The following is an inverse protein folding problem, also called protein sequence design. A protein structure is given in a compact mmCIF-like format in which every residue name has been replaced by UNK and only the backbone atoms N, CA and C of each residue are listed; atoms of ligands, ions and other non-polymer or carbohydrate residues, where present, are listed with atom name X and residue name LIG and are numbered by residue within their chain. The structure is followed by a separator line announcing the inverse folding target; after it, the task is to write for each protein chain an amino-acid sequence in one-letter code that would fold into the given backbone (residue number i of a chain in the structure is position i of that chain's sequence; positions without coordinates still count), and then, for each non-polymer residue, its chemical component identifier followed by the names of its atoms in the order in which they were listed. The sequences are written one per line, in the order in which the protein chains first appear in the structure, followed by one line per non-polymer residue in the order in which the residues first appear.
data_IF_601629679382
#
_entry.id   IF_601629679382
#
_cell.length_a   1.000
_cell.length_b   1.000
_cell.length_c   1.000
_cell.angle_alpha   90.00
_cell.angle_beta   90.00
_cell.angle_gamma   90.00
#
_symmetry.space_group_name_H-M   'P 1'
#
loop_
_entity.id
_entity.type
_entity.pdbx_description
1 polymer ?
#
# COMPACT_ATOMS: atom_id res chain seq x y z
N UNK A 1 15.41 29.54 -30.49
CA UNK A 1 15.09 30.26 -29.60
C UNK A 1 13.77 29.91 -28.92
N UNK A 2 12.73 29.83 -29.14
CA UNK A 2 11.03 29.07 -28.94
C UNK A 2 11.18 27.74 -28.33
N UNK A 3 12.21 27.24 -28.98
CA UNK A 3 12.21 25.07 -28.28
C UNK A 3 13.22 25.41 -26.87
N UNK A 4 14.24 26.15 -26.71
CA UNK A 4 14.91 26.72 -25.34
C UNK A 4 14.25 27.54 -24.34
N UNK A 5 13.35 28.12 -24.64
CA UNK A 5 12.57 28.86 -23.64
C UNK A 5 11.55 27.57 -23.35
N UNK A 6 10.72 26.98 -23.67
CA UNK A 6 9.78 26.01 -23.90
C UNK A 6 10.71 25.26 -22.77
N UNK A 7 11.81 24.41 -23.09
CA UNK A 7 12.23 23.61 -22.54
C UNK A 7 12.88 24.20 -20.73
N UNK A 8 13.14 25.57 -20.82
CA UNK A 8 13.38 26.47 -19.84
C UNK A 8 12.38 26.45 -18.66
N UNK A 9 11.26 26.73 -19.76
CA UNK A 9 10.01 26.99 -18.58
C UNK A 9 9.50 25.13 -18.01
N UNK A 10 9.33 24.37 -18.79
CA UNK A 10 9.33 23.22 -17.91
C UNK A 10 10.51 23.11 -17.12
N UNK A 11 11.50 22.68 -17.17
CA UNK A 11 12.27 22.87 -16.29
C UNK A 11 12.51 23.74 -14.83
N UNK A 12 11.78 24.79 -14.85
CA UNK A 12 11.35 25.73 -14.24
C UNK A 12 10.16 24.90 -12.99
N UNK A 13 9.19 24.75 -13.85
CA UNK A 13 7.98 24.08 -13.53
C UNK A 13 8.18 22.91 -12.70
N UNK A 14 9.43 22.25 -13.36
CA UNK A 14 9.65 20.64 -12.58
C UNK A 14 10.63 20.82 -11.54
N UNK A 15 11.50 22.00 -11.10
CA UNK A 15 11.89 22.52 -10.19
C UNK A 15 11.12 23.01 -8.78
N UNK A 16 10.36 23.68 -9.49
CA UNK A 16 9.15 24.46 -8.43
C UNK A 16 7.89 23.27 -8.25
N UNK A 17 7.76 21.97 -8.80
CA UNK A 17 7.03 21.16 -8.32
C UNK A 17 8.07 20.27 -6.92
N UNK A 18 9.34 19.91 -7.74
CA UNK A 18 9.99 19.19 -6.68
C UNK A 18 10.06 19.49 -4.98
N UNK A 19 10.51 21.31 -5.19
CA UNK A 19 10.52 21.99 -4.00
C UNK A 19 9.80 22.03 -3.20
N UNK A 20 8.54 22.13 -3.86
CA UNK A 20 6.87 22.05 -3.25
C UNK A 20 6.73 20.71 -2.38
N UNK A 21 6.97 19.96 -3.49
CA UNK A 21 6.96 18.50 -2.90
C UNK A 21 7.81 18.04 -1.33
N UNK A 22 9.24 18.55 -1.48
CA UNK A 22 10.16 18.09 -0.49
C UNK A 22 9.66 19.38 0.55
N UNK A 23 9.30 20.70 0.56
CA UNK A 23 8.84 21.42 1.81
C UNK A 23 7.70 20.44 2.38
N UNK A 24 6.47 20.04 1.52
CA UNK A 24 5.59 19.28 2.10
C UNK A 24 6.01 18.11 3.25
N UNK A 25 6.93 17.77 2.49
CA UNK A 25 7.32 16.39 2.91
C UNK A 25 8.46 16.95 4.56
N UNK A 26 9.13 18.06 4.48
CA UNK A 26 9.61 18.39 5.68
C UNK A 26 8.48 19.10 6.69
N UNK A 27 8.01 19.47 6.01
CA UNK A 27 6.40 20.05 6.92
C UNK A 27 5.62 19.44 7.85
N UNK A 28 5.72 17.51 7.16
CA UNK A 28 4.55 16.73 7.14
C UNK A 28 5.40 15.75 8.40
N UNK A 29 6.96 15.77 7.91
CA UNK A 29 7.87 15.38 9.25
C UNK A 29 7.81 16.23 10.41
N UNK A 30 7.39 17.23 10.29
CA UNK A 30 8.07 18.50 11.63
C UNK A 30 6.73 17.85 12.31
N UNK A 31 5.59 18.07 11.51
CA UNK A 31 4.07 18.07 12.26
C UNK A 31 4.06 16.37 12.87
N UNK A 32 4.13 15.59 12.04
CA UNK A 32 4.36 14.01 12.64
C UNK A 32 5.02 14.07 13.82
N UNK A 33 6.04 14.08 14.03
CA UNK A 33 7.05 14.56 15.41
C UNK A 33 6.43 15.32 16.52
N UNK A 34 5.87 16.50 16.43
CA UNK A 34 5.40 16.97 17.49
C UNK A 34 3.99 16.70 17.71
N UNK A 35 3.38 16.09 16.92
CA UNK A 35 1.70 15.35 17.41
C UNK A 35 2.17 13.88 18.43
N UNK A 36 3.05 13.12 17.87
CA UNK A 36 3.72 11.91 18.22
C UNK A 36 3.82 12.16 19.83
N UNK A 37 5.26 13.94 19.93
CA UNK A 37 5.66 13.92 21.20
C UNK A 37 4.12 14.23 21.80
N UNK A 38 3.19 15.24 21.86
CA UNK A 38 2.15 15.18 22.22
C UNK A 38 1.54 14.12 22.91
N UNK A 39 1.18 13.03 22.06
CA UNK A 39 0.10 11.80 22.15
C UNK A 39 0.90 10.97 23.09
N UNK A 40 2.07 10.39 23.00
CA UNK A 40 2.75 9.51 23.89
C UNK A 40 2.32 9.76 25.42
N UNK A 41 2.74 10.97 25.64
CA UNK A 41 2.74 11.17 27.21
C UNK A 41 1.07 11.19 27.74
N UNK A 42 0.50 11.17 26.74
CA UNK A 42 -1.17 11.27 26.97
C UNK A 42 -1.35 9.90 27.15
N UNK A 43 -1.06 8.93 26.50
CA UNK A 43 -1.31 7.80 26.55
C UNK A 43 -0.34 6.65 27.84
N UNK A 44 0.23 7.12 27.87
CA UNK A 44 1.22 6.78 29.24
C UNK A 44 0.86 7.03 30.11
N UNK A 45 0.20 8.34 30.50
CA UNK A 45 -0.22 8.66 31.69
C UNK A 45 -1.36 8.18 31.88
N UNK A 46 -2.43 7.76 30.84
CA UNK A 46 -3.78 7.30 31.09
C UNK A 46 -3.79 5.38 31.31
N UNK A 47 -2.49 5.22 30.75
CA UNK A 47 -2.32 3.72 30.77
C UNK A 47 -1.55 4.08 32.79
N UNK A 48 -1.09 4.94 33.48
CA UNK A 48 -0.56 4.49 34.83
C UNK A 48 -2.23 4.97 35.53
N UNK A 49 -2.92 5.67 35.47
CA UNK A 49 -4.13 5.99 35.81
C UNK A 49 -4.55 4.64 36.05
N UNK A 50 -5.00 4.21 34.84
CA UNK A 50 -5.66 2.54 34.44
C UNK A 50 -5.19 1.58 35.14
N UNK A 51 -3.97 1.47 35.60
CA UNK A 51 -3.40 0.36 36.45
C UNK A 51 -3.56 0.76 37.95
N UNK A 52 -4.06 2.29 38.70
CA UNK A 52 -4.06 2.88 39.83
C UNK A 52 -5.62 1.71 40.12
N UNK A 53 -5.59 1.18 41.41
CA UNK A 53 -6.21 0.53 42.14
C UNK A 53 -7.69 1.50 42.01
N UNK A 54 -7.21 2.24 42.39
CA UNK A 54 -8.39 3.51 43.21
C UNK A 54 -9.24 4.06 41.67
N UNK A 55 -9.00 3.81 40.81
CA UNK A 55 -9.44 4.25 39.25
C UNK A 55 -10.08 2.88 39.10
N UNK A 56 -10.24 1.89 39.01
CA UNK A 56 -10.31 0.24 38.56
C UNK A 56 -12.22 0.60 38.97
N UNK A 57 -13.23 0.34 38.68
CA UNK A 57 -14.61 0.36 38.52
C UNK A 57 -15.27 2.34 38.78
N UNK A 58 -13.92 3.19 39.23
CA UNK A 58 -14.73 4.28 39.09
C UNK A 58 -15.29 5.13 38.16
N UNK A 59 -16.39 5.57 38.26
CA UNK A 59 -17.14 6.67 37.51
C UNK A 59 -15.71 7.47 36.32
N UNK A 60 -14.70 7.60 36.91
CA UNK A 60 -13.47 7.78 35.65
C UNK A 60 -12.79 6.89 34.38
N UNK A 61 -13.64 5.76 35.11
CA UNK A 61 -11.95 4.68 34.32
C UNK A 61 -12.84 4.65 32.54
N UNK A 62 -14.27 4.95 32.52
CA UNK A 62 -14.19 4.78 31.23
C UNK A 62 -13.92 6.17 30.46
N UNK A 63 -13.83 6.89 31.02
CA UNK A 63 -13.51 8.30 30.04
C UNK A 63 -11.81 8.38 30.16
N UNK A 64 -11.08 7.95 31.25
CA UNK A 64 -9.84 7.58 30.90
C UNK A 64 -9.42 6.77 29.86
N UNK A 65 -10.07 5.66 30.03
CA UNK A 65 -9.63 4.68 29.06
C UNK A 65 -10.17 5.69 27.44
N UNK A 66 -10.96 6.30 26.92
CA UNK A 66 -11.46 6.81 26.21
C UNK A 66 -10.39 7.53 25.47
N UNK A 67 -9.87 8.50 26.35
CA UNK A 67 -8.88 9.33 25.69
C UNK A 67 -7.91 8.31 26.02
N UNK A 68 -7.46 7.61 26.14
CA UNK A 68 -5.95 6.87 25.90
C UNK A 68 -6.00 6.25 24.65
N UNK A 69 -7.45 5.43 24.32
CA UNK A 69 -7.73 4.70 23.47
C UNK A 69 -8.00 5.81 21.98
N UNK A 70 -8.36 7.19 21.87
CA UNK A 70 -7.93 8.23 20.85
C UNK A 70 -6.71 8.96 20.54
N UNK A 71 -5.61 8.69 21.80
CA UNK A 71 -4.22 9.34 21.78
C UNK A 71 -3.33 8.14 20.58
N UNK A 72 -4.13 6.68 21.36
CA UNK A 72 -3.47 5.67 20.62
C UNK A 72 -4.10 5.56 19.05
N UNK A 73 -5.60 5.81 18.57
CA UNK A 73 -5.75 5.77 17.48
C UNK A 73 -4.72 7.44 16.46
N UNK A 74 -5.13 8.41 17.26
CA UNK A 74 -4.55 9.39 16.16
C UNK A 74 -2.80 9.22 16.50
N UNK A 75 -1.99 8.78 17.11
CA UNK A 75 -1.11 8.25 17.35
C UNK A 75 -0.54 7.48 15.63
N UNK A 76 -1.25 6.61 16.08
CA UNK A 76 -1.54 5.36 14.74
C UNK A 76 -1.76 5.90 13.47
N UNK A 77 -3.01 7.01 13.27
CA UNK A 77 -3.19 8.08 12.26
C UNK A 77 -1.70 8.85 12.01
N UNK A 78 -1.05 9.21 12.64
CA UNK A 78 0.06 9.54 12.42
C UNK A 78 1.35 9.43 11.63
N UNK A 79 1.49 8.15 12.17
CA UNK A 79 2.62 6.91 11.83
C UNK A 79 1.82 6.65 10.31
N UNK A 80 1.11 6.37 10.35
CA UNK A 80 0.04 6.20 9.05
C UNK A 80 0.84 7.12 8.03
N UNK A 81 0.13 8.71 8.25
CA UNK A 81 0.85 9.48 7.29
C UNK A 81 1.82 9.32 7.38
N UNK A 82 2.64 9.58 8.13
CA UNK A 82 4.18 9.48 7.82
C UNK A 82 4.91 8.78 6.99
N UNK A 83 4.36 7.74 7.39
CA UNK A 83 4.69 6.59 5.94
C UNK A 83 4.12 6.26 4.97
N UNK A 84 3.03 7.31 4.47
CA UNK A 84 2.30 7.65 2.82
C UNK A 84 3.48 8.46 2.46
N UNK A 85 3.59 9.85 3.51
CA UNK A 85 4.35 10.81 2.66
C UNK A 85 6.18 10.40 2.79
N UNK A 86 6.65 9.81 3.50
CA UNK A 86 8.14 9.39 3.57
C UNK A 86 8.52 8.19 2.60
N UNK A 87 7.94 7.97 1.59
CA UNK A 87 8.32 7.19 0.34
C UNK A 87 9.74 7.37 0.17
N UNK A 88 10.77 6.19 0.29
CA UNK A 88 12.19 6.30 -0.53
C UNK A 88 12.16 6.43 -1.96
N UNK A 89 13.23 6.86 -2.44
CA UNK A 89 13.09 6.68 -4.25
C UNK A 89 13.47 4.76 -4.23
N UNK A 90 12.84 4.71 -5.14
CA UNK A 90 12.79 2.61 -5.52
C UNK A 90 14.09 2.20 -6.13
N UNK A 91 14.90 1.44 -5.65
CA UNK A 91 16.00 0.72 -5.42
C UNK A 91 15.65 -0.20 -7.06
N UNK A 92 15.93 -0.17 -7.84
CA UNK A 92 15.31 -1.28 -9.12
C UNK A 92 16.08 -1.91 -9.32
N UNK A 93 15.81 -3.41 -9.21
CA UNK A 93 16.86 -4.61 -9.45
C UNK A 93 15.51 -5.67 -10.35
N UNK A 94 16.73 -6.59 -11.05
CA UNK A 94 15.74 -7.60 -11.66
C UNK A 94 15.73 -8.64 -10.59
N UNK A 95 14.23 -8.99 -10.40
CA UNK A 95 13.92 -9.90 -9.27
C UNK A 95 13.39 -11.28 -9.71
N UNK A 96 14.39 -12.44 -10.07
CA UNK A 96 13.09 -13.43 -9.78
C UNK A 96 12.01 -13.90 -8.94
N UNK A 97 11.25 -13.92 -9.94
CA UNK A 97 9.83 -13.57 -9.39
C UNK A 97 9.06 -14.77 -9.09
N UNK A 98 9.41 -16.03 -9.23
CA UNK A 98 9.00 -17.26 -8.40
C UNK A 98 9.13 -17.49 -7.18
N UNK A 99 11.06 -17.57 -6.55
CA UNK A 99 11.89 -17.10 -5.96
C UNK A 99 11.05 -16.60 -4.73
N UNK A 100 10.81 -15.19 -5.03
CA UNK A 100 10.57 -14.06 -4.64
C UNK A 100 9.26 -14.37 -3.83
N UNK A 101 7.80 -14.87 -4.61
CA UNK A 101 6.72 -15.44 -3.91
C UNK A 101 7.18 -16.46 -3.16
N UNK A 102 7.20 -17.29 -3.74
CA UNK A 102 8.05 -18.87 -2.80
C UNK A 102 8.69 -17.83 -1.07
N UNK A 103 9.55 -17.13 -1.33
CA UNK A 103 10.14 -16.75 -0.49
C UNK A 103 9.03 -16.05 0.93
N UNK A 104 7.42 -15.53 0.47
CA UNK A 104 6.63 -15.29 1.02
C UNK A 104 5.63 -16.18 1.69
N UNK A 105 5.99 -17.45 1.43
CA UNK A 105 4.67 -18.86 1.58
C UNK A 105 5.06 -18.65 2.97
N UNK A 106 6.06 -19.33 3.58
CA UNK A 106 7.04 -19.56 5.26
C UNK A 106 6.23 -18.53 6.29
N UNK A 107 5.46 -17.12 6.05
CA UNK A 107 5.70 -16.18 6.73
C UNK A 107 3.98 -16.41 6.79
N UNK A 108 3.07 -17.13 5.98
CA UNK A 108 1.29 -17.52 6.38
C UNK A 108 0.82 -18.81 5.98
N UNK A 109 1.60 -19.85 6.61
CA UNK A 109 1.33 -21.34 6.49
C UNK A 109 0.06 -21.61 6.25
N UNK A 110 -0.77 -20.92 7.14
CA UNK A 110 -2.13 -20.82 6.73
C UNK A 110 -2.95 -20.62 5.71
N UNK A 111 -2.17 -20.28 4.79
CA UNK A 111 -2.60 -20.16 3.56
C UNK A 111 -2.25 -21.05 1.68
N UNK A 112 -3.30 -21.61 1.80
CA UNK A 112 -2.68 -22.29 0.57
C UNK A 112 -2.64 -21.51 -0.75
N UNK A 113 -1.02 -21.80 -1.47
CA UNK A 113 -0.88 -21.19 -2.22
C UNK A 113 -0.28 -21.31 -3.56
N UNK A 114 -1.53 -21.15 -4.83
CA UNK A 114 -1.04 -21.48 -5.93
C UNK A 114 -0.27 -20.52 -6.57
N UNK A 115 0.96 -20.47 -7.36
CA UNK A 115 1.69 -20.12 -7.82
C UNK A 115 2.08 -20.77 -9.13
N UNK A 116 1.60 -19.42 -10.23
CA UNK A 116 1.72 -19.81 -12.21
C UNK A 116 2.54 -19.31 -11.98
N UNK A 117 3.80 -19.31 -12.36
CA UNK A 117 4.69 -18.12 -12.60
C UNK A 117 5.96 -19.17 -12.96
N UNK A 118 6.49 -18.49 -14.43
CA UNK A 118 7.71 -19.22 -14.99
C UNK A 118 8.75 -19.19 -14.11
N UNK A 119 9.76 -20.32 -14.41
CA UNK A 119 10.84 -20.39 -13.90
C UNK A 119 11.86 -19.16 -13.70
N UNK A 120 11.83 -18.89 -14.90
CA UNK A 120 12.72 -17.75 -15.51
C UNK A 120 12.64 -16.05 -15.62
N UNK A 121 11.15 -16.38 -15.11
CA UNK A 121 10.25 -14.89 -14.92
C UNK A 121 10.88 -14.13 -14.07
N UNK A 122 11.54 -12.66 -14.62
CA UNK A 122 11.83 -12.25 -13.69
C UNK A 122 11.11 -10.45 -13.76
N UNK A 123 10.95 -9.33 -12.78
CA UNK A 123 10.43 -8.27 -12.64
C UNK A 123 11.36 -7.27 -12.23
N UNK A 124 11.30 -6.23 -12.83
CA UNK A 124 12.13 -5.51 -12.35
C UNK A 124 11.51 -4.62 -11.63
N UNK A 125 11.84 -4.43 -10.38
CA UNK A 125 11.21 -3.45 -9.41
C UNK A 125 12.25 -2.92 -8.01
N UNK A 126 11.80 -2.56 -7.24
CA UNK A 126 12.42 -2.71 -5.86
C UNK A 126 12.02 -4.04 -5.13
N UNK A 127 12.92 -4.60 -4.60
CA UNK A 127 12.68 -5.55 -3.68
C UNK A 127 11.18 -5.28 -2.18
N UNK A 128 12.06 -4.54 -1.87
CA UNK A 128 11.76 -4.20 -0.36
C UNK A 128 10.53 -3.59 -0.74
N UNK A 129 9.74 -3.07 -1.62
CA UNK A 129 8.24 -2.01 -1.82
C UNK A 129 7.80 -3.13 -2.65
N UNK A 130 8.19 -4.17 -3.29
CA UNK A 130 7.63 -4.99 -3.66
C UNK A 130 6.91 -6.42 -2.68
N UNK A 131 7.50 -6.52 -1.56
CA UNK A 131 7.92 -7.62 -0.60
C UNK A 131 6.73 -6.55 0.15
N UNK A 132 6.29 -5.75 0.31
CA UNK A 132 5.74 -4.46 1.30
C UNK A 132 4.06 -4.77 1.04
N UNK A 133 4.14 -4.51 -0.31
CA UNK A 133 2.99 -4.79 -0.95
C UNK A 133 2.05 -6.09 -1.20
N UNK A 134 3.11 -7.18 -1.49
CA UNK A 134 2.80 -8.88 -1.01
C UNK A 134 1.92 -8.94 0.37
N UNK A 135 2.92 -8.40 1.51
CA UNK A 135 2.49 -8.58 2.50
C UNK A 135 1.40 -8.48 2.95
N UNK A 136 1.41 -6.46 2.37
CA UNK A 136 -0.31 -5.96 2.53
C UNK A 136 -1.22 -6.50 1.73
N UNK A 137 -1.27 -7.10 0.60
CA UNK A 137 -2.29 -7.69 -0.05
C UNK A 137 -2.33 -9.38 0.72
N UNK A 138 -1.92 -10.05 0.94
CA UNK A 138 -1.86 -11.09 1.64
C UNK A 138 -2.50 -11.20 3.16
N UNK A 139 -2.15 -10.17 4.31
CA UNK A 139 -3.03 -9.77 5.23
C UNK A 139 -4.00 -9.13 5.14
N UNK A 140 -4.40 -8.38 4.05
CA UNK A 140 -6.54 -8.15 3.27
C UNK A 140 -7.05 -8.84 2.94
N UNK A 141 -6.01 -10.23 2.42
CA UNK A 141 -6.84 -11.43 1.78
C UNK A 141 -7.47 -12.16 3.30
N UNK A 142 -6.30 -12.35 4.15
CA UNK A 142 -6.23 -13.30 5.47
C UNK A 142 -7.52 -12.51 6.35
N UNK A 143 -7.49 -11.39 6.84
CA UNK A 143 -9.05 -10.29 7.17
C UNK A 143 -10.14 -10.79 6.41
N UNK A 144 -10.02 -10.66 5.25
CA UNK A 144 -11.20 -10.98 4.25
C UNK A 144 -11.79 -12.48 4.55
N UNK A 145 -11.18 -13.49 5.41
CA UNK A 145 -11.24 -14.75 5.37
C UNK A 145 -10.78 -15.87 4.20
N UNK A 146 -9.94 -15.20 3.60
CA UNK A 146 -9.25 -16.30 2.46
C UNK A 146 -8.44 -17.33 3.17
N UNK A 147 -8.76 -18.24 2.74
CA UNK A 147 -7.57 -19.56 3.06
C UNK A 147 -7.03 -19.81 1.29
N UNK A 148 -7.42 -19.64 0.53
CA UNK A 148 -6.27 -19.46 -0.67
C UNK A 148 -5.78 -18.35 -1.39
N UNK A 149 -4.84 -18.13 -1.76
CA UNK A 149 -3.96 -17.20 -3.09
C UNK A 149 -3.58 -17.53 -3.86
N UNK A 150 -3.73 -16.96 -5.23
CA UNK A 150 -2.99 -17.67 -6.12
C UNK A 150 -2.35 -16.47 -6.80
N UNK A 151 -1.42 -16.88 -7.55
CA UNK A 151 -0.34 -15.76 -8.17
C UNK A 151 0.12 -16.23 -9.78
N UNK A 152 -0.39 -15.11 -10.62
CA UNK A 152 -0.43 -15.67 -12.00
C UNK A 152 0.75 -14.65 -12.42
N UNK A 153 1.46 -14.97 -13.73
CA UNK A 153 1.89 -13.73 -14.80
C UNK A 153 0.69 -13.97 -15.54
N UNK A 154 0.79 -12.83 -16.44
CA UNK A 154 0.02 -12.82 -17.52
C UNK A 154 0.68 -11.92 -18.91
N UNK A 155 0.15 -12.10 -19.93
CA UNK A 155 0.57 -11.50 -21.19
C UNK A 155 -0.13 -9.80 -21.99
N UNK A 156 -0.30 -9.34 -22.05
CA UNK A 156 -1.00 -8.49 -22.77
C UNK A 156 -1.35 -8.90 -24.25
N UNK A 157 -0.99 -9.63 -25.31
CA UNK A 157 -1.17 -10.17 -25.97
C UNK A 157 -0.93 -11.64 -25.96
N UNK A 158 -1.76 -12.01 -26.46
CA UNK A 158 -1.73 -14.07 -26.09
C UNK A 158 -0.65 -14.35 -27.94
N UNK A 159 -0.42 -13.91 -28.44
CA UNK A 159 0.50 -13.61 -29.74
C UNK A 159 2.23 -13.66 -29.45
N UNK A 160 2.38 -12.72 -28.02
CA UNK A 160 3.61 -12.74 -27.56
C UNK A 160 4.13 -13.72 -26.73
N UNK A 161 3.94 -14.91 -26.65
CA UNK A 161 4.42 -16.20 -25.97
C UNK A 161 5.67 -16.41 -26.27
N UNK A 162 6.25 -15.84 -27.48
CA UNK A 162 7.99 -16.13 -27.76
C UNK A 162 8.57 -15.26 -26.98
N UNK A 163 8.07 -13.93 -26.26
CA UNK A 163 9.24 -13.48 -25.07
C UNK A 163 9.23 -13.78 -23.86
N UNK A 164 9.61 -14.20 -22.77
CA UNK A 164 10.20 -14.58 -21.45
C UNK A 164 9.16 -13.20 -20.57
N UNK A 165 8.67 -12.43 -21.74
CA UNK A 165 8.48 -11.01 -20.43
C UNK A 165 7.28 -11.14 -20.63
N UNK A 166 6.67 -11.21 -19.69
CA UNK A 166 5.06 -10.89 -18.86
C UNK A 166 4.56 -9.44 -18.79
N UNK A 167 3.86 -9.26 -18.86
CA UNK A 167 3.20 -7.79 -18.97
C UNK A 167 2.84 -7.08 -17.49
N UNK A 168 2.17 -8.11 -16.50
CA UNK A 168 2.12 -8.18 -15.60
C UNK A 168 1.46 -9.60 -14.77
N UNK A 169 1.18 -9.22 -13.39
CA UNK A 169 1.09 -10.08 -12.16
C UNK A 169 -0.42 -10.08 -11.75
N UNK A 170 -1.01 -11.37 -11.67
CA UNK A 170 -2.36 -11.40 -10.69
C UNK A 170 -2.19 -11.82 -9.50
N UNK A 171 -2.66 -11.01 -8.31
CA UNK A 171 -2.80 -11.38 -6.82
C UNK A 171 -4.17 -11.83 -6.76
N UNK A 172 -4.47 -13.32 -6.86
CA UNK A 172 -6.29 -13.69 -6.42
C UNK A 172 -6.44 -14.02 -5.04
N UNK A 173 -7.50 -13.87 -4.22
CA UNK A 173 -7.46 -14.67 -3.21
C UNK A 173 -9.28 -15.37 -3.26
N UNK A 174 -9.64 -16.20 -2.13
CA UNK A 174 -10.62 -16.91 -2.17
C UNK A 174 -12.19 -15.94 -1.19
N UNK A 175 -11.47 -14.93 -0.70
CA UNK A 175 -11.88 -14.36 0.32
C UNK A 175 -13.06 -13.78 0.02
N UNK A 176 -14.13 -13.19 0.99
CA UNK A 176 -14.96 -12.02 0.82
C UNK A 176 -15.35 -11.15 -0.74
N UNK A 177 -15.81 -11.11 -1.34
CA UNK A 177 -16.25 -10.44 -2.46
C UNK A 177 -16.24 -8.86 -1.80
N UNK A 178 -15.27 -8.14 -2.58
CA UNK A 178 -15.05 -6.67 -2.20
C UNK A 178 -16.93 -6.10 -3.14
N UNK A 179 -17.62 -5.26 -2.05
CA UNK A 179 -18.27 -4.60 -2.86
C UNK A 179 -17.93 -3.60 -3.88
N UNK A 180 -19.57 -3.27 -4.66
CA UNK A 180 -18.66 -2.24 -5.67
C UNK A 180 -18.45 -0.42 -5.26
N UNK A 181 -19.32 -0.32 -4.34
CA UNK A 181 -18.80 1.13 -3.42
C UNK A 181 -17.91 1.17 -2.84
N UNK A 182 -16.98 0.15 -2.27
CA UNK A 182 -15.78 -0.02 -1.23
C UNK A 182 -14.84 -0.53 -2.36
N UNK A 183 -15.01 -0.59 -3.58
CA UNK A 183 -13.73 -0.76 -4.87
C UNK A 183 -13.54 0.10 -5.31
N UNK A 184 -14.69 1.31 -5.35
CA UNK A 184 -14.43 2.72 -5.70
C UNK A 184 -13.42 3.29 -4.99
N UNK A 185 -13.47 3.26 -3.55
CA UNK A 185 -12.74 4.10 -2.59
C UNK A 185 -11.50 3.07 -1.83
N UNK A 186 -11.34 2.01 -2.13
CA UNK A 186 -10.64 1.13 -1.43
C UNK A 186 -8.70 1.43 -2.04
N UNK A 187 -9.07 2.52 -2.56
CA UNK A 187 -7.57 3.06 -3.08
C UNK A 187 -6.90 4.40 -2.12
N UNK A 188 -8.54 4.95 -1.74
CA UNK A 188 -8.12 6.29 -1.21
C UNK A 188 -7.44 6.43 0.33
N UNK A 189 -6.78 7.20 1.05
CA UNK A 189 -5.78 7.13 1.70
C UNK A 189 -6.59 7.69 3.06
N UNK A 190 -6.60 6.58 4.07
CA UNK A 190 -7.74 6.81 5.44
C UNK A 190 -9.25 5.78 4.97
N UNK A 191 -9.24 5.31 3.82
CA UNK A 191 -10.73 4.95 3.64
C UNK A 191 -10.75 3.30 4.44
N UNK A 192 -11.22 3.05 5.35
CA UNK A 192 -11.39 1.15 5.36
C UNK A 192 -12.88 1.12 5.92
N UNK A 193 -12.99 -0.01 5.57
CA UNK A 193 -14.31 -0.78 6.40
C UNK A 193 -14.27 -1.45 7.19
N UNK A 194 -12.96 -1.73 7.77
CA UNK A 194 -13.08 -2.31 9.07
C UNK A 194 -12.46 -0.87 10.28
N UNK A 195 -13.09 -1.88 11.74
CA UNK A 195 -13.61 -0.58 13.11
C UNK A 195 -11.66 -0.21 13.24
N UNK A 196 -10.54 -1.34 12.89
CA UNK A 196 -9.30 -1.24 13.81
C UNK A 196 -8.26 -0.94 12.43
N UNK A 197 -8.73 -1.09 11.53
CA UNK A 197 -8.16 -1.10 9.94
C UNK A 197 -7.38 0.35 9.79
N UNK A 198 -6.57 1.32 9.12
CA UNK A 198 -5.40 2.13 9.17
C UNK A 198 -6.29 2.72 7.56
N UNK A 199 -6.38 1.78 6.77
CA UNK A 199 -7.10 2.52 5.34
C UNK A 199 -5.91 3.04 4.86
N UNK A 200 -4.92 2.84 4.94
CA UNK A 200 -3.64 3.01 4.09
C UNK A 200 -2.86 1.88 3.55
N UNK A 201 -3.24 0.77 3.43
CA UNK A 201 -2.34 -0.30 3.15
C UNK A 201 -2.39 -0.23 1.84
N UNK A 202 -3.33 -0.27 1.00
CA UNK A 202 -3.76 -0.31 0.01
C UNK A 202 -3.45 1.05 -1.06
N UNK A 203 -3.21 2.22 -0.33
CA UNK A 203 -2.73 3.30 -1.03
C UNK A 203 -1.58 3.55 -1.22
N UNK A 204 -1.04 3.20 -0.06
CA UNK A 204 1.02 3.19 0.46
C UNK A 204 1.02 1.81 -0.79
N UNK A 205 0.91 0.92 -1.04
CA UNK A 205 0.82 -0.54 -2.01
C UNK A 205 0.73 0.39 -3.41
N UNK A 206 -0.23 0.68 -3.65
CA UNK A 206 -0.36 1.71 -4.97
C UNK A 206 0.82 2.64 -5.17
N UNK A 207 1.00 3.76 -4.42
CA UNK A 207 1.37 4.13 -4.54
C UNK A 207 3.35 4.06 -4.61
N UNK A 208 3.55 2.79 -3.85
CA UNK A 208 4.80 1.86 -3.79
C UNK A 208 4.81 1.96 -5.38
N UNK A 209 4.00 1.19 -5.80
CA UNK A 209 4.29 0.68 -7.26
C UNK A 209 4.35 1.82 -8.34
N UNK A 210 3.34 2.69 -8.21
CA UNK A 210 3.40 3.87 -9.14
C UNK A 210 4.89 4.09 -9.21
N UNK A 211 5.54 4.70 -8.06
CA UNK A 211 7.03 5.04 -8.30
C UNK A 211 7.57 4.22 -9.19
N UNK A 212 7.34 3.09 -9.14
CA UNK A 212 8.13 2.23 -10.48
C UNK A 212 7.73 1.41 -11.52
N UNK A 213 6.46 3.16 -11.71
CA UNK A 213 5.69 2.46 -13.07
C UNK A 213 5.01 1.44 -13.37
N UNK A 214 4.80 0.40 -11.76
CA UNK A 214 3.52 -0.38 -12.29
C UNK A 214 2.04 0.26 -11.38
N UNK A 215 1.46 0.11 -12.48
CA UNK A 215 -0.31 0.00 -11.56
C UNK A 215 -0.94 -0.91 -10.82
N UNK A 216 -1.02 -0.76 -10.01
CA UNK A 216 -2.15 -1.41 -8.73
C UNK A 216 -3.81 -1.21 -8.98
N UNK A 217 -4.58 -2.12 -9.46
CA UNK A 217 -6.07 -1.88 -9.68
C UNK A 217 -7.01 -3.43 -9.28
N UNK A 218 -7.76 -3.51 -9.00
CA UNK A 218 -8.76 -4.47 -8.82
C UNK A 218 -9.54 -4.72 -10.01
N UNK A 219 -8.65 -6.32 -10.56
CA UNK A 219 -9.50 -6.81 -11.59
C UNK A 219 -11.05 -6.31 -12.16
N UNK A 220 -11.52 -6.35 -13.44
CA UNK A 220 -12.72 -6.64 -13.63
C UNK A 220 -14.20 -7.41 -13.84
N UNK A 221 -12.89 -8.65 -13.80
CA UNK A 221 -13.44 -9.97 -14.04
C UNK A 221 -12.69 -10.55 -12.78
N UNK A 222 -13.42 -12.05 -12.54
CA UNK A 222 -12.75 -12.94 -11.82
C UNK A 222 -12.06 -13.64 -12.73
N UNK A 223 -10.25 -13.68 -12.17
CA UNK A 223 -9.33 -14.73 -12.70
C UNK A 223 -9.72 -15.55 -12.32
N UNK A 224 -9.36 -17.06 -12.84
CA UNK A 224 -9.06 -18.78 -12.17
C UNK A 224 -10.45 -18.89 -11.48
N UNK A 225 -11.39 -18.19 -11.19
CA UNK A 225 -12.69 -18.53 -10.74
C UNK A 225 -12.67 -18.11 -8.49
N UNK A 226 -11.33 -16.75 -8.71
CA UNK A 226 -11.38 -16.03 -8.06
C UNK A 226 -11.92 -14.88 -7.66
N UNK A 227 -12.65 -14.46 -6.73
CA UNK A 227 -13.63 -13.38 -6.91
C UNK A 227 -13.02 -12.14 -6.60
N UNK A 228 -11.86 -12.07 -5.93
CA UNK A 228 -10.99 -10.79 -5.92
C UNK A 228 -9.65 -10.72 -6.46
N UNK A 229 -9.14 -10.31 -6.77
CA UNK A 229 -8.24 -9.83 -8.03
C UNK A 229 -7.49 -8.45 -8.66
N UNK A 230 -6.49 -8.47 -7.82
CA UNK A 230 -5.76 -7.46 -7.76
C UNK A 230 -4.85 -7.94 -9.01
N UNK A 231 -4.53 -6.33 -10.13
CA UNK A 231 -3.89 -6.73 -11.00
C UNK A 231 -2.79 -5.63 -10.98
N UNK A 232 -1.69 -6.44 -11.69
CA UNK A 232 -0.31 -5.54 -11.00
C UNK A 232 0.02 -5.31 -12.29
N UNK A 233 0.56 -4.07 -13.42
CA UNK A 233 1.47 -4.04 -14.43
C UNK A 233 2.01 -2.79 -14.90
N UNK A 234 3.16 -2.93 -15.98
CA UNK A 234 3.70 -1.95 -16.24
C UNK A 234 3.13 -0.89 -16.41
N UNK A 235 3.31 0.34 -16.55
CA UNK A 235 2.12 1.45 -16.96
C UNK A 235 3.43 1.80 -18.15
N UNK A 236 2.34 1.38 -19.64
CA UNK A 236 2.90 2.07 -20.63
C UNK A 236 2.93 3.63 -20.60
N UNK A 237 4.32 4.45 -20.67
CA UNK A 237 4.22 6.19 -20.88
C UNK A 237 3.23 6.46 -21.37
N UNK A 238 2.45 5.85 -22.45
CA UNK A 238 1.83 6.67 -23.04
C UNK A 238 0.25 7.05 -22.41
N UNK A 239 -0.07 6.26 -21.33
CA UNK A 239 -1.59 6.55 -20.82
C UNK A 239 -1.18 7.44 -19.55
N UNK A 240 -0.42 7.50 -18.33
CA UNK A 240 0.13 8.80 -17.71
C UNK A 240 -0.76 9.89 -18.01
N UNK A 241 -1.13 10.72 -18.91
CA UNK A 241 -1.18 12.07 -19.31
C UNK A 241 -2.78 12.23 -19.31
N UNK A 242 -3.38 11.41 -19.07
CA UNK A 242 -4.80 12.00 -19.29
C UNK A 242 -5.65 11.41 -18.25
N UNK A 243 -5.34 11.20 -17.15
CA UNK A 243 -5.86 10.59 -15.78
C UNK A 243 -5.81 12.00 -14.50
N UNK A 244 -5.06 12.96 -15.00
CA UNK A 244 -4.91 13.91 -14.01
C UNK A 244 -5.33 15.52 -14.65
N UNK A 245 -6.76 15.27 -15.21
CA UNK A 245 -7.21 16.40 -15.35
C UNK A 245 -8.77 16.16 -14.91
#
# INVERSE_FOLDING_TARGET
MQQALNDMENDIGRLVAQHEVESWQRLTRVLTHEIMNATAPISSICQAYLSNPDIQGSPYEEGIRAIRDTSKSLTSFVDSYRKLTQLQEPVIENIPLKDFVEGIKPLYPQIEWHIHIPEDATWSADKNMLHQVFINLTKNAIEAHASAIDIRCFHKHPESIESSQFSGIYFSNNGAPIPADVAKEMFIPFFSTKPSGSGIGLSISRQMLMMQSINLSLAEHNVAGYHVTFRMNSCDIVTSLCTML
#
